data_IF_520323582936
#
_entry.id   IF_520323582936
#
_cell.length_a   1.000
_cell.length_b   1.000
_cell.length_c   1.000
_cell.angle_alpha   90.00
_cell.angle_beta   90.00
_cell.angle_gamma   90.00
#
_symmetry.space_group_name_H-M   'P 1'
#
loop_
_entity.id
_entity.type
_entity.pdbx_description
1 polymer ?
#
# COMPACT_ATOMS: atom_id res chain seq x y z
N UNK A 1 62.03 2.67 -4.46
CA UNK A 1 61.17 2.04 -3.62
C UNK A 1 59.55 2.00 -4.11
N UNK A 2 58.70 0.98 -4.75
CA UNK A 2 57.49 1.44 -5.04
C UNK A 2 56.47 0.85 -4.24
N UNK A 3 55.63 1.64 -3.73
CA UNK A 3 54.35 1.40 -2.54
C UNK A 3 53.20 0.49 -3.32
N UNK A 4 53.04 -0.32 -2.83
CA UNK A 4 51.98 -1.15 -3.52
C UNK A 4 50.54 -0.63 -2.79
N UNK A 5 49.46 -0.46 -3.50
CA UNK A 5 48.35 -0.27 -3.00
C UNK A 5 47.30 -1.45 -3.11
N UNK A 6 47.19 -1.71 -1.69
CA UNK A 6 46.28 -2.76 -1.28
C UNK A 6 44.84 -2.21 -1.37
N UNK A 7 44.50 -2.91 -2.31
CA UNK A 7 42.90 -2.31 -2.31
C UNK A 7 41.96 -3.65 -1.50
N UNK A 8 41.02 -2.99 -0.58
CA UNK A 8 40.43 -3.59 0.32
C UNK A 8 38.80 -3.25 -0.28
N UNK A 9 39.14 -5.29 -0.22
CA UNK A 9 37.74 -5.88 -0.75
C UNK A 9 36.81 -5.66 0.47
N UNK A 10 35.73 -4.42 -0.20
CA UNK A 10 35.08 -4.22 0.97
C UNK A 10 33.61 -5.75 0.88
N UNK A 11 33.18 -5.86 2.39
CA UNK A 11 32.52 -7.10 2.32
C UNK A 11 31.13 -6.51 1.80
N UNK A 12 30.48 -8.27 0.87
CA UNK A 12 29.45 -7.60 0.46
C UNK A 12 28.02 -7.57 1.44
N UNK A 13 27.68 -6.57 1.75
CA UNK A 13 26.47 -6.16 2.17
C UNK A 13 25.56 -6.96 1.56
N UNK A 14 25.41 -8.13 2.39
CA UNK A 14 23.95 -9.34 2.45
C UNK A 14 22.49 -8.96 2.55
N UNK A 15 22.00 -8.17 1.21
CA UNK A 15 20.79 -7.60 1.38
C UNK A 15 19.80 -8.72 1.56
N UNK A 16 19.31 -8.77 2.84
CA UNK A 16 17.75 -9.54 3.17
C UNK A 16 16.98 -9.31 2.03
N UNK A 17 16.46 -11.02 1.46
CA UNK A 17 15.77 -11.35 0.41
C UNK A 17 14.16 -10.46 0.97
N UNK A 18 13.96 -9.37 0.37
CA UNK A 18 12.59 -8.82 0.51
C UNK A 18 11.96 -9.81 0.15
N UNK A 19 11.12 -10.30 0.65
CA UNK A 19 10.01 -11.26 0.23
C UNK A 19 9.07 -10.12 -0.65
N UNK A 20 8.23 -10.07 -1.85
CA UNK A 20 7.27 -9.13 -2.70
C UNK A 20 6.18 -9.30 -2.01
N UNK A 21 5.72 -7.97 -1.93
CA UNK A 21 4.52 -7.48 -1.26
C UNK A 21 3.37 -8.19 -1.66
N UNK A 22 2.70 -8.85 -1.84
CA UNK A 22 1.22 -9.73 -1.79
C UNK A 22 -0.23 -9.08 -2.09
N UNK A 23 -0.95 -9.65 -2.64
CA UNK A 23 -2.50 -8.89 -2.72
C UNK A 23 -2.87 -9.42 -1.07
N UNK A 24 -2.27 -10.26 -0.70
CA UNK A 24 -2.54 -10.44 0.70
C UNK A 24 -2.59 -9.77 1.89
N UNK A 25 -1.00 -8.99 1.79
CA UNK A 25 -0.55 -8.07 3.05
C UNK A 25 -1.59 -6.95 2.52
N UNK A 26 -2.01 -6.60 1.32
CA UNK A 26 -2.60 -5.55 1.15
C UNK A 26 -3.99 -5.82 2.11
N UNK A 27 -4.67 -6.84 1.53
CA UNK A 27 -6.30 -7.42 2.30
C UNK A 27 -5.83 -7.23 3.50
N UNK A 28 -4.59 -7.53 4.58
CA UNK A 28 -4.61 -7.41 5.86
C UNK A 28 -4.74 -6.19 5.77
N UNK A 29 -3.63 -5.33 5.41
CA UNK A 29 -3.62 -4.10 6.21
C UNK A 29 -4.44 -3.07 5.65
N UNK A 30 -5.09 -2.85 4.77
CA UNK A 30 -5.81 -1.90 4.20
C UNK A 30 -7.33 -2.54 4.59
N UNK A 31 -8.73 -1.34 4.74
CA UNK A 31 -9.99 -1.76 4.78
C UNK A 31 -10.42 -2.50 3.73
N UNK A 32 -11.41 -2.97 3.74
CA UNK A 32 -12.34 -3.69 3.31
C UNK A 32 -13.67 -3.01 3.18
N UNK A 33 -14.28 -3.13 2.20
CA UNK A 33 -15.79 -2.09 1.51
C UNK A 33 -16.31 -2.08 3.33
N UNK A 34 -16.80 -3.44 3.50
CA UNK A 34 -17.57 -3.14 4.70
C UNK A 34 -16.94 -2.11 5.59
N UNK A 35 -15.52 -2.26 5.93
CA UNK A 35 -14.98 -1.42 7.00
C UNK A 35 -14.74 0.22 6.56
N UNK A 36 -14.65 0.45 5.30
CA UNK A 36 -14.41 2.05 4.42
C UNK A 36 -16.01 2.49 4.75
N UNK A 37 -17.00 1.89 4.41
CA UNK A 37 -17.77 2.08 4.58
C UNK A 37 -18.15 2.77 6.05
N UNK A 38 -18.26 1.57 6.98
CA UNK A 38 -17.99 2.50 8.56
C UNK A 38 -17.30 3.62 8.96
N UNK A 39 -15.42 3.31 8.23
CA UNK A 39 -15.22 4.52 8.91
C UNK A 39 -15.86 5.77 8.09
N UNK A 40 -16.51 5.69 6.86
CA UNK A 40 -17.17 6.97 5.67
C UNK A 40 -18.39 7.35 6.99
N UNK A 41 -19.68 6.30 7.22
CA UNK A 41 -20.29 6.95 8.01
C UNK A 41 -19.88 7.43 9.44
N UNK A 42 -19.15 6.67 10.14
CA UNK A 42 -18.95 7.22 11.06
C UNK A 42 -17.96 8.75 11.27
N UNK A 43 -17.23 8.93 10.12
CA UNK A 43 -16.54 10.38 10.21
C UNK A 43 -17.36 11.45 9.56
N UNK A 44 -18.36 10.97 8.71
CA UNK A 44 -18.96 12.06 8.10
C UNK A 44 -18.38 12.13 6.57
N UNK A 45 -17.42 11.35 6.09
CA UNK A 45 -16.42 10.84 5.01
C UNK A 45 -17.89 10.80 3.65
N UNK A 46 -16.73 10.98 2.00
CA UNK A 46 -17.92 10.39 1.21
C UNK A 46 -17.29 8.83 1.24
N UNK A 47 -18.33 8.56 0.92
CA UNK A 47 -18.70 6.75 0.60
C UNK A 47 -18.18 6.98 -0.62
N UNK A 48 -16.89 5.71 -0.68
CA UNK A 48 -16.48 5.25 -2.15
C UNK A 48 -16.91 4.40 -2.89
N UNK A 49 -17.36 4.45 -4.31
CA UNK A 49 -17.47 3.34 -4.83
C UNK A 49 -16.10 2.56 -5.45
N UNK A 50 -15.65 1.76 -4.40
CA UNK A 50 -14.78 0.71 -4.93
C UNK A 50 -15.12 -0.04 -6.14
N UNK A 51 -15.71 -0.66 -6.41
CA UNK A 51 -16.13 -1.52 -7.37
C UNK A 51 -15.90 -1.15 -8.81
N UNK A 52 -16.49 0.69 -8.59
CA UNK A 52 -16.13 1.48 -10.12
C UNK A 52 -14.78 1.76 -10.11
N UNK A 53 -14.02 1.79 -8.95
CA UNK A 53 -12.39 2.06 -9.18
C UNK A 53 -11.96 1.56 -9.83
N UNK A 54 -12.15 -0.15 -9.22
CA UNK A 54 -11.52 -1.70 -9.29
C UNK A 54 -11.49 -1.63 -11.00
N UNK A 55 -12.93 -1.96 -11.70
CA UNK A 55 -13.06 -1.84 -12.63
C UNK A 55 -12.63 -0.59 -13.57
N UNK A 56 -12.54 0.55 -13.41
CA UNK A 56 -11.65 1.38 -13.97
C UNK A 56 -10.29 0.84 -14.38
N UNK A 57 -9.62 0.58 -13.11
CA UNK A 57 -8.25 0.67 -13.58
C UNK A 57 -7.94 -0.84 -13.98
N UNK A 58 -8.98 -1.95 -14.19
CA UNK A 58 -8.78 -3.45 -14.70
C UNK A 58 -8.83 -2.54 -16.26
N UNK A 59 -9.88 -1.97 -16.63
CA UNK A 59 -10.12 -1.45 -17.87
C UNK A 59 -8.97 -0.92 -18.57
N UNK A 60 -8.13 0.01 -17.74
CA UNK A 60 -7.15 1.13 -18.23
C UNK A 60 -6.39 0.14 -18.37
N UNK A 61 -5.48 -0.93 -17.84
CA UNK A 61 -4.33 -1.32 -18.01
C UNK A 61 -4.71 -2.61 -19.09
N UNK A 62 -6.22 -2.97 -19.41
CA UNK A 62 -6.39 -3.58 -20.67
C UNK A 62 -6.19 -3.26 -21.70
N UNK A 63 -7.08 -1.81 -21.96
CA UNK A 63 -6.88 -0.83 -23.34
C UNK A 63 -5.06 -0.24 -23.98
N UNK A 64 -5.08 -0.13 -22.44
CA UNK A 64 -3.64 0.34 -22.30
C UNK A 64 -2.52 -1.40 -23.29
N UNK A 65 -2.12 -2.07 -22.70
CA UNK A 65 -2.05 -2.92 -23.14
C UNK A 65 -2.03 -3.53 -24.61
N UNK A 66 -3.59 -3.39 -25.16
CA UNK A 66 -3.90 -3.98 -26.38
C UNK A 66 -3.16 -2.47 -27.42
N UNK A 67 -2.80 -1.68 -27.17
CA UNK A 67 -1.56 -0.60 -27.61
C UNK A 67 -0.35 -0.94 -28.04
N UNK A 68 -0.26 -1.78 -26.83
CA UNK A 68 1.20 -2.24 -26.84
C UNK A 68 1.61 -3.76 -27.86
N UNK A 69 0.11 -4.34 -27.53
CA UNK A 69 0.45 -5.44 -28.42
C UNK A 69 1.05 -5.73 -29.73
N UNK A 70 1.34 -4.75 -31.01
CA UNK A 70 2.14 -4.68 -32.12
C UNK A 70 3.54 -4.83 -31.86
N UNK A 71 3.83 -3.96 -30.70
CA UNK A 71 5.23 -3.59 -30.46
C UNK A 71 6.04 -4.53 -29.83
N UNK A 72 5.33 -5.29 -28.32
CA UNK A 72 5.55 -5.92 -27.88
C UNK A 72 5.48 -7.54 -27.60
N UNK A 73 6.38 -8.58 -28.00
CA UNK A 73 6.09 -9.86 -27.68
C UNK A 73 5.99 -10.24 -26.66
N UNK A 74 4.68 -11.49 -26.22
CA UNK A 74 4.17 -12.03 -24.90
C UNK A 74 5.51 -11.74 -23.80
N UNK A 75 6.20 -12.30 -23.87
CA UNK A 75 7.55 -12.25 -22.91
C UNK A 75 8.03 -10.49 -22.38
N UNK A 76 7.83 -9.98 -22.89
CA UNK A 76 8.23 -8.31 -23.29
C UNK A 76 6.60 -8.00 -22.43
N UNK A 77 5.49 -8.14 -22.92
CA UNK A 77 4.36 -8.05 -21.77
C UNK A 77 4.07 -8.40 -21.10
N UNK A 78 4.54 -9.44 -20.05
CA UNK A 78 4.38 -10.08 -18.83
C UNK A 78 5.15 -9.51 -17.87
N UNK A 79 6.79 -9.11 -18.49
CA UNK A 79 7.56 -8.05 -17.57
C UNK A 79 6.91 -6.52 -17.39
N UNK A 80 6.82 -6.07 -18.38
CA UNK A 80 6.59 -5.00 -18.03
C UNK A 80 4.92 -4.97 -17.22
N UNK A 81 3.78 -5.88 -17.51
CA UNK A 81 2.50 -5.58 -16.60
C UNK A 81 2.88 -6.06 -15.55
N UNK A 82 4.39 -7.17 -15.23
CA UNK A 82 4.49 -7.67 -13.77
C UNK A 82 4.96 -6.49 -12.58
N UNK A 83 5.75 -5.59 -13.12
CA UNK A 83 6.10 -4.04 -12.56
C UNK A 83 5.34 -3.08 -12.61
N UNK A 84 4.31 -3.20 -13.52
CA UNK A 84 3.14 -1.76 -13.34
C UNK A 84 2.34 -2.35 -12.20
N UNK A 85 1.75 -3.44 -12.18
CA UNK A 85 1.02 -4.23 -11.05
C UNK A 85 1.56 -4.46 -9.89
N UNK A 86 2.91 -4.97 -9.95
CA UNK A 86 3.44 -4.52 -8.29
C UNK A 86 3.80 -3.51 -7.83
N UNK A 87 3.77 -2.68 -8.44
CA UNK A 87 3.78 -0.80 -7.96
C UNK A 87 2.18 -0.42 -7.50
N UNK A 88 1.27 -0.97 -8.04
CA UNK A 88 -0.09 -0.45 -7.55
C UNK A 88 -0.41 -1.76 -6.20
N UNK A 89 0.27 -2.97 -6.22
CA UNK A 89 0.05 -3.45 -4.78
C UNK A 89 0.94 -3.29 -3.99
N UNK A 90 2.41 -2.30 -4.13
CA UNK A 90 3.21 -2.02 -3.30
C UNK A 90 2.63 -0.72 -2.62
N UNK A 91 1.69 0.48 -3.57
CA UNK A 91 1.64 1.58 -3.05
C UNK A 91 0.60 1.31 -2.33
N UNK A 92 -0.70 -0.12 -2.42
CA UNK A 92 -1.99 -0.06 -2.06
C UNK A 92 -1.13 -0.85 -0.17
N UNK A 93 -0.10 -1.49 -0.14
CA UNK A 93 0.25 -2.04 1.15
C UNK A 93 0.67 -0.76 1.87
N UNK A 94 1.66 0.30 1.58
CA UNK A 94 2.04 1.16 2.01
C UNK A 94 1.13 1.93 2.45
N UNK A 95 -0.01 2.35 1.61
CA UNK A 95 -1.03 2.69 2.12
C UNK A 95 -1.94 2.28 3.32
N UNK A 96 -1.97 0.72 3.45
CA UNK A 96 -2.46 0.13 4.45
C UNK A 96 -1.84 0.38 5.74
N UNK A 97 -0.26 -0.02 5.68
CA UNK A 97 0.58 -0.01 6.78
C UNK A 97 0.95 1.81 7.39
N UNK A 98 0.73 2.33 5.98
CA UNK A 98 0.50 3.80 6.75
C UNK A 98 -0.91 4.16 7.86
N UNK A 99 -2.51 3.62 7.43
CA UNK A 99 -3.62 3.81 7.62
C UNK A 99 -3.34 2.60 9.62
N UNK A 100 -2.39 1.77 9.01
CA UNK A 100 -2.20 1.00 10.14
C UNK A 100 -1.55 1.55 11.41
N UNK A 101 -0.10 2.37 11.01
CA UNK A 101 0.01 3.67 12.08
C UNK A 101 -0.36 4.55 12.85
N UNK A 102 -1.75 5.03 11.48
CA UNK A 102 -2.43 6.62 12.19
C UNK A 102 -3.58 6.09 12.87
N UNK A 103 -4.05 4.52 12.83
CA UNK A 103 -4.71 4.34 13.55
C UNK A 103 -4.18 3.89 15.08
N UNK A 104 -3.22 3.06 15.03
CA UNK A 104 -2.27 3.07 16.62
C UNK A 104 -2.02 4.33 16.98
N UNK A 105 -1.18 5.50 16.43
CA UNK A 105 -1.42 7.02 17.04
C UNK A 105 -2.43 7.55 18.00
N UNK A 106 -3.96 7.13 16.83
CA UNK A 106 -5.29 7.67 17.47
C UNK A 106 -5.71 6.85 18.65
N UNK A 107 -5.29 5.77 18.84
CA UNK A 107 -6.04 4.48 20.31
C UNK A 107 -5.04 5.04 20.82
N UNK A 108 -3.60 5.71 20.47
CA UNK A 108 -2.79 6.25 22.03
C UNK A 108 -2.75 7.28 22.50
N UNK A 109 -3.55 8.36 21.89
CA UNK A 109 -3.66 9.85 22.10
C UNK A 109 -5.09 9.36 22.76
N UNK A 110 -6.22 8.63 22.37
CA UNK A 110 -7.55 8.64 22.82
C UNK A 110 -7.15 8.02 24.75
N UNK A 111 -6.49 7.00 24.94
CA UNK A 111 -6.03 6.17 26.26
C UNK A 111 -5.65 7.64 27.19
N UNK A 112 -4.61 8.17 26.25
CA UNK A 112 -4.06 9.34 27.37
C UNK A 112 -4.87 10.34 27.57
N UNK A 113 -5.86 10.92 26.45
CA UNK A 113 -6.95 12.09 26.87
C UNK A 113 -7.89 11.34 28.32
N UNK A 114 -7.82 9.89 28.24
CA UNK A 114 -8.97 9.26 29.24
C UNK A 114 -8.05 9.38 30.93
N UNK A 115 -6.76 9.76 31.13
CA UNK A 115 -6.43 9.69 32.24
C UNK A 115 -6.05 11.00 33.24
N UNK A 116 -7.46 10.94 33.81
CA UNK A 116 -7.56 11.78 34.85
C UNK A 116 -6.31 12.57 35.57
N UNK A 117 -4.64 12.38 35.77
CA UNK A 117 -4.15 12.82 36.37
C UNK A 117 -2.71 13.71 35.83
N UNK A 118 -3.06 14.23 34.33
CA UNK A 118 -1.85 14.97 34.05
C UNK A 118 -2.94 16.48 33.15
N UNK A 119 -2.56 17.41 33.88
CA UNK A 119 -2.68 18.96 33.95
C UNK A 119 -2.26 19.19 32.33
N UNK A 120 -1.52 18.51 31.69
CA UNK A 120 -0.99 18.63 30.32
C UNK A 120 -2.08 18.67 29.49
N UNK A 121 -3.17 17.72 29.57
CA UNK A 121 -4.21 17.33 28.65
C UNK A 121 -5.20 18.63 28.77
N UNK A 122 -4.75 20.36 29.55
CA UNK A 122 -6.04 20.86 29.78
C UNK A 122 -6.71 20.99 28.40
N UNK A 123 -8.40 20.29 28.75
CA UNK A 123 -9.23 20.94 26.98
C UNK A 123 -8.97 21.96 26.63
N UNK A 124 -8.23 21.89 24.80
CA UNK A 124 -8.24 22.98 23.78
C UNK A 124 -9.66 23.74 24.30
N UNK A 125 -9.76 24.88 24.02
CA UNK A 125 -11.01 26.21 24.49
C UNK A 125 -12.42 24.91 23.88
N UNK A 126 -12.83 25.35 24.70
CA UNK A 126 -14.42 24.67 24.81
C UNK A 126 -14.81 25.09 23.68
N UNK A 127 -14.91 23.54 22.93
CA UNK A 127 -16.21 23.85 21.51
C UNK A 127 -15.20 23.49 20.37
N UNK A 128 -13.90 23.00 20.90
CA UNK A 128 -12.71 22.79 19.87
C UNK A 128 -12.28 21.42 19.89
N UNK A 129 -11.83 20.68 18.39
CA UNK A 129 -10.99 19.41 18.60
C UNK A 129 -10.14 18.76 19.22
N UNK A 130 -10.74 17.81 20.11
CA UNK A 130 -9.19 17.55 20.69
C UNK A 130 -8.11 17.10 20.03
N UNK A 131 -6.72 16.90 20.79
CA UNK A 131 -5.99 16.63 19.68
C UNK A 131 -6.08 14.51 19.57
N UNK A 132 -6.96 14.24 20.03
CA UNK A 132 -7.34 12.69 20.31
C UNK A 132 -8.05 12.71 19.27
N UNK A 133 -8.89 13.66 19.06
CA UNK A 133 -10.44 13.69 17.79
C UNK A 133 -9.88 13.83 16.77
N UNK A 134 -8.79 14.76 16.32
CA UNK A 134 -7.78 14.94 15.21
C UNK A 134 -7.09 14.21 14.83
N UNK A 135 -6.65 13.28 15.22
CA UNK A 135 -5.59 12.26 15.07
C UNK A 135 -6.68 10.84 14.59
N UNK A 136 -7.89 10.64 15.52
CA UNK A 136 -9.28 9.66 15.01
C UNK A 136 -9.56 9.77 13.63
N UNK A 137 -9.87 11.45 13.13
CA UNK A 137 -10.47 11.69 11.72
C UNK A 137 -9.19 11.37 11.05
N UNK A 138 -7.80 11.86 10.96
CA UNK A 138 -7.01 11.81 10.48
C UNK A 138 -6.69 9.89 9.91
N UNK A 139 -6.88 9.14 10.75
CA UNK A 139 -6.84 8.06 10.70
C UNK A 139 -7.88 7.27 9.94
N UNK A 140 -9.10 7.82 9.64
CA UNK A 140 -10.04 7.77 8.97
C UNK A 140 -10.18 8.54 7.55
N UNK A 141 -9.63 9.22 7.17
CA UNK A 141 -9.15 10.13 6.15
C UNK A 141 -7.83 8.91 5.74
N UNK A 142 -7.29 8.19 6.30
CA UNK A 142 -5.83 7.05 5.27
C UNK A 142 -6.89 6.00 5.32
N UNK A 143 -7.78 5.74 6.06
CA UNK A 143 -8.41 4.47 5.84
C UNK A 143 -9.21 4.31 4.61
N UNK A 144 -9.93 5.28 4.06
CA UNK A 144 -10.03 5.59 2.92
C UNK A 144 -9.37 5.83 1.63
N UNK A 145 -8.25 6.40 1.95
CA UNK A 145 -7.18 5.97 0.84
C UNK A 145 -6.97 4.97 0.79
N UNK A 146 -6.35 4.45 1.45
CA UNK A 146 -5.60 2.83 1.95
C UNK A 146 -6.59 2.27 0.90
N UNK A 147 -8.31 2.36 1.50
CA UNK A 147 -9.17 1.30 0.72
C UNK A 147 -9.41 1.49 -0.55
N UNK A 148 -9.41 2.50 -1.49
CA UNK A 148 -8.99 3.30 -3.04
C UNK A 148 -7.58 2.90 -3.26
N UNK A 149 -6.80 2.57 -2.71
CA UNK A 149 -5.36 1.89 -3.43
C UNK A 149 -5.56 0.63 -3.33
N UNK A 150 -5.97 -0.53 -2.33
CA UNK A 150 -6.25 -1.91 -2.59
C UNK A 150 -7.53 -2.01 -3.57
N UNK A 151 -8.40 -1.60 -4.18
CA UNK A 151 -9.66 -1.51 -4.50
C UNK A 151 -8.57 -1.17 -6.43
N UNK A 152 -7.78 -0.60 -6.64
CA UNK A 152 -7.15 -0.06 -7.55
C UNK A 152 -6.06 -1.00 -7.95
N UNK A 153 -5.74 -1.85 -6.78
CA UNK A 153 -4.20 -2.40 -7.12
C UNK A 153 -5.28 -4.08 -7.32
N UNK A 154 -6.38 -4.41 -6.55
CA UNK A 154 -7.07 -5.43 -7.36
C UNK A 154 -7.62 -5.45 -8.76
N UNK A 155 -8.07 -3.98 -9.34
CA UNK A 155 -8.30 -3.98 -10.81
C UNK A 155 -7.23 -4.66 -11.82
N UNK A 156 -5.92 -3.98 -11.33
CA UNK A 156 -4.68 -4.08 -12.09
C UNK A 156 -4.23 -5.67 -11.92
N UNK A 157 -4.64 -6.47 -10.95
CA UNK A 157 -4.31 -7.79 -10.93
C UNK A 157 -5.55 -8.68 -11.98
N UNK A 158 -6.24 -8.21 -11.68
CA UNK A 158 -7.62 -8.65 -12.37
C UNK A 158 -7.09 -8.12 -13.87
N UNK A 159 -6.77 -7.25 -14.74
CA UNK A 159 -5.79 -6.68 -15.88
C UNK A 159 -5.23 -7.86 -15.66
N UNK A 160 -3.83 -7.86 -14.96
CA UNK A 160 -2.88 -9.19 -15.38
C UNK A 160 -3.02 -10.41 -16.20
N UNK A 161 -4.09 -10.25 -14.84
CA UNK A 161 -4.51 -12.20 -14.93
C UNK A 161 -5.60 -12.52 -16.85
N UNK A 162 -6.31 -11.47 -16.60
CA UNK A 162 -7.14 -11.31 -18.29
C UNK A 162 -6.01 -11.08 -19.41
N UNK A 163 -4.91 -10.42 -19.47
CA UNK A 163 -3.59 -9.87 -20.53
C UNK A 163 -2.58 -11.32 -20.41
N UNK A 164 -2.35 -11.54 -19.54
CA UNK A 164 -1.31 -12.72 -19.04
C UNK A 164 -2.07 -13.90 -19.41
N UNK A 165 -2.76 -14.64 -18.62
CA UNK A 165 -3.33 -15.51 -18.88
C UNK A 165 -3.14 -16.27 -17.18
N UNK A 166 -2.16 -15.70 -16.50
CA UNK A 166 -1.47 -16.21 -14.95
C UNK A 166 -1.85 -14.91 -13.85
N UNK A 167 -2.25 -15.66 -12.54
CA UNK A 167 -2.59 -14.88 -11.56
C UNK A 167 -1.44 -14.46 -11.16
N UNK A 168 -1.46 -12.97 -11.12
CA UNK A 168 -0.03 -12.02 -10.42
C UNK A 168 0.24 -12.80 -8.93
N UNK A 169 1.66 -12.76 -9.25
CA UNK A 169 2.50 -12.84 -7.92
C UNK A 169 3.58 -11.93 -7.89
N UNK A 170 4.21 -11.50 -6.53
CA UNK A 170 5.22 -10.92 -6.48
C UNK A 170 6.10 -11.43 -7.75
N UNK A 171 7.17 -10.31 -8.21
CA UNK A 171 8.19 -10.90 -8.55
C UNK A 171 9.30 -11.39 -7.38
N UNK A 172 10.01 -12.79 -7.31
CA UNK A 172 11.00 -13.09 -6.93
C UNK A 172 12.22 -13.16 -7.37
N UNK A 173 13.20 -12.52 -6.81
CA UNK A 173 15.10 -12.65 -7.50
C UNK A 173 15.33 -13.73 -7.13
N UNK A 174 15.41 -14.52 -8.24
CA UNK A 174 16.57 -16.32 -9.13
C UNK A 174 17.60 -15.70 -7.39
N UNK A 175 17.52 -17.11 -6.50
CA UNK A 175 18.86 -16.74 -5.61
C UNK A 175 19.90 -17.18 -6.85
N UNK A 176 21.26 -16.43 -7.03
CA UNK A 176 22.38 -16.22 -7.69
C UNK A 176 23.15 -17.16 -6.62
N UNK A 177 23.31 -18.65 -7.20
CA UNK A 177 23.86 -19.81 -6.12
C UNK A 177 23.09 -20.23 -4.73
N UNK A 178 22.25 -21.10 -4.92
CA UNK A 178 21.84 -22.33 -4.11
C UNK A 178 23.14 -22.87 -4.17
N UNK A 179 24.07 -22.82 -3.21
CA UNK A 179 24.79 -23.45 -2.18
C UNK A 179 25.86 -24.12 -3.40
#
# INVERSE_FOLDING_TARGET
>A
MAKTVQTSRRPTRVIPLRKGTTLEMVRLACPDAEQALRIAESFGLTVLDGDGIRDIHERLLVETSGSLSDGLGEKAMQIHLQRIVGSYVASAHGAGQFYSRAVSEARDATAKASNDSRDEDLEGPVGFDSKAQRKREFAADMGLQAHALRMAAEGAIAAYEQIVGEAWKPFERPLENPG
#
